data_IF_929284226954
#
_entry.id   IF_929284226954
#
_cell.length_a   1.000
_cell.length_b   1.000
_cell.length_c   1.000
_cell.angle_alpha   90.00
_cell.angle_beta   90.00
_cell.angle_gamma   90.00
#
_symmetry.space_group_name_H-M   'P 1'
#
loop_
_entity.id
_entity.type
_entity.pdbx_description
1 polymer ?
#
# COMPACT_ATOMS: atom_id res chain seq x y z
N UNK A 1 -22.60 9.18 -4.95
CA UNK A 1 -23.68 9.43 -5.12
C UNK A 1 -23.87 8.99 -6.74
N UNK A 2 -24.53 8.17 -6.89
CA UNK A 2 -25.33 7.30 -8.17
C UNK A 2 -25.82 7.90 -9.31
N UNK A 3 -26.26 9.33 -8.38
CA UNK A 3 -27.23 11.01 -9.49
C UNK A 3 -25.64 11.64 -10.35
N UNK A 4 -24.63 11.50 -9.90
CA UNK A 4 -23.13 11.41 -10.68
C UNK A 4 -23.07 10.73 -11.96
N UNK A 5 -23.38 9.31 -11.87
CA UNK A 5 -23.14 8.03 -12.82
C UNK A 5 -24.68 7.44 -13.41
N UNK A 6 -25.54 8.67 -13.64
CA UNK A 6 -26.96 8.38 -14.25
C UNK A 6 -26.99 10.08 -15.25
N UNK A 7 -27.57 9.42 -16.90
CA UNK A 7 -27.83 9.97 -18.29
C UNK A 7 -26.44 10.50 -18.80
N UNK A 8 -26.59 11.29 -19.62
CA UNK A 8 -25.76 12.41 -20.32
C UNK A 8 -24.95 13.16 -19.58
N UNK A 9 -23.65 12.42 -19.87
CA UNK A 9 -22.58 13.62 -19.02
C UNK A 9 -21.97 14.98 -20.08
N UNK A 10 -22.00 15.92 -19.32
CA UNK A 10 -21.55 17.82 -19.51
C UNK A 10 -20.96 18.43 -18.66
N UNK A 11 -19.93 19.01 -19.03
CA UNK A 11 -19.43 20.24 -18.01
C UNK A 11 -20.33 20.43 -17.09
N UNK A 12 -21.51 21.66 -18.17
CA UNK A 12 -22.80 22.22 -17.53
C UNK A 12 -23.60 21.03 -16.56
N UNK A 13 -24.01 19.97 -16.90
CA UNK A 13 -24.81 19.10 -16.36
C UNK A 13 -24.64 18.32 -14.73
N UNK A 14 -22.86 18.46 -15.16
CA UNK A 14 -22.01 17.64 -13.58
C UNK A 14 -22.10 18.90 -12.36
N UNK A 15 -22.07 20.45 -12.90
CA UNK A 15 -21.65 21.00 -12.43
C UNK A 15 -23.27 21.36 -11.62
N UNK A 16 -24.31 21.55 -12.50
CA UNK A 16 -25.94 21.73 -11.73
C UNK A 16 -26.15 20.50 -10.96
N UNK A 17 -25.38 19.33 -11.28
CA UNK A 17 -25.83 17.89 -10.48
C UNK A 17 -24.91 18.14 -9.20
N UNK A 18 -23.56 18.55 -9.27
CA UNK A 18 -22.92 19.27 -7.81
C UNK A 18 -23.51 20.28 -6.78
N UNK A 19 -24.15 21.51 -7.72
CA UNK A 19 -24.98 22.29 -7.31
C UNK A 19 -26.10 22.09 -6.15
N UNK A 20 -26.87 20.99 -6.87
CA UNK A 20 -27.97 20.26 -6.16
C UNK A 20 -27.34 19.62 -5.04
N UNK A 21 -26.51 18.63 -5.05
CA UNK A 21 -25.98 17.99 -4.23
C UNK A 21 -25.51 18.67 -3.06
N UNK A 22 -24.34 19.69 -3.59
CA UNK A 22 -24.28 20.87 -2.50
C UNK A 22 -25.38 21.32 -1.78
N UNK A 23 -26.22 21.71 -2.22
CA UNK A 23 -27.72 22.57 -1.44
C UNK A 23 -28.55 21.67 -0.68
N UNK A 24 -28.51 20.09 -1.37
CA UNK A 24 -28.93 18.80 -0.48
C UNK A 24 -28.01 18.36 0.76
N UNK A 25 -27.17 19.15 0.86
CA UNK A 25 -25.69 18.81 1.97
C UNK A 25 -25.50 17.49 1.50
N UNK A 26 -25.64 16.45 0.56
CA UNK A 26 -25.45 15.34 0.54
C UNK A 26 -23.77 15.06 -0.47
N UNK A 27 -22.97 16.23 -0.18
CA UNK A 27 -22.20 16.10 -0.82
C UNK A 27 -20.47 16.30 0.35
N UNK A 28 -19.56 14.73 0.31
CA UNK A 28 -19.11 14.49 0.88
C UNK A 28 -17.87 15.55 0.49
N UNK A 29 -17.26 16.16 1.49
CA UNK A 29 -16.08 16.83 1.87
C UNK A 29 -14.61 16.16 1.71
N UNK A 30 -14.16 15.99 0.23
CA UNK A 30 -12.93 15.30 -0.40
C UNK A 30 -11.53 16.38 0.56
N UNK A 31 -10.47 15.47 1.43
CA UNK A 31 -9.68 15.86 1.60
C UNK A 31 -8.93 16.48 0.34
N UNK A 32 -8.56 17.45 0.61
CA UNK A 32 -7.78 18.78 -0.28
C UNK A 32 -6.09 18.66 0.49
N UNK A 33 -5.02 18.06 0.28
CA UNK A 33 -4.11 18.42 1.45
C UNK A 33 -3.37 19.76 1.52
N UNK A 34 -3.10 19.68 2.96
CA UNK A 34 -2.73 20.72 3.59
C UNK A 34 -0.98 20.60 3.13
N UNK A 35 -0.72 21.74 2.75
CA UNK A 35 0.96 22.59 2.86
C UNK A 35 1.79 21.51 3.50
N UNK A 36 1.71 21.52 4.70
CA UNK A 36 2.54 21.05 5.03
C UNK A 36 3.17 19.71 4.87
N UNK A 37 2.69 19.10 4.29
CA UNK A 37 3.01 17.16 3.55
C UNK A 37 3.36 17.27 2.51
N UNK A 38 3.28 17.97 1.97
CA UNK A 38 3.45 18.22 0.19
C UNK A 38 4.75 17.93 -0.20
N UNK A 39 5.81 18.31 -0.02
CA UNK A 39 7.63 17.91 -0.01
C UNK A 39 7.81 16.41 -0.09
N UNK A 40 7.15 15.78 1.81
CA UNK A 40 7.33 14.78 1.67
C UNK A 40 6.73 13.85 0.80
N UNK A 41 5.50 14.33 0.42
CA UNK A 41 4.89 13.41 -0.78
C UNK A 41 5.50 13.36 -1.87
N UNK A 42 6.13 14.59 -2.37
CA UNK A 42 6.88 14.30 -3.77
C UNK A 42 8.12 13.37 -3.48
N UNK A 43 8.88 13.36 -2.53
CA UNK A 43 9.83 12.71 -2.18
C UNK A 43 9.57 11.30 -2.21
N UNK A 44 8.51 11.16 -1.64
CA UNK A 44 7.43 9.64 -1.42
C UNK A 44 7.30 8.80 -2.62
N UNK A 45 6.51 9.64 -3.58
CA UNK A 45 6.29 9.63 -4.99
C UNK A 45 7.61 9.34 -5.86
N UNK A 46 8.27 9.94 -5.67
CA UNK A 46 10.12 9.73 -6.77
C UNK A 46 10.53 8.60 -6.40
N UNK A 47 11.04 8.23 -5.13
CA UNK A 47 11.44 7.11 -4.41
C UNK A 47 10.46 6.16 -4.46
N UNK A 48 9.02 5.79 -4.65
CA UNK A 48 8.29 4.82 -5.27
C UNK A 48 8.56 4.33 -6.67
N UNK A 49 8.79 5.37 -7.54
CA UNK A 49 8.90 5.48 -9.14
C UNK A 49 10.19 4.86 -9.05
N UNK A 50 11.44 5.19 -8.77
CA UNK A 50 12.48 4.69 -8.86
C UNK A 50 12.74 3.16 -8.52
N UNK A 51 12.17 3.09 -6.93
CA UNK A 51 12.10 1.61 -6.47
C UNK A 51 11.32 0.66 -7.98
N UNK A 52 10.23 1.33 -8.05
CA UNK A 52 9.77 0.38 -9.85
C UNK A 52 10.64 0.44 -11.22
N UNK A 53 11.25 1.28 -10.95
CA UNK A 53 11.95 1.32 -12.17
C UNK A 53 13.18 0.47 -12.36
N UNK A 54 13.97 0.64 -11.07
CA UNK A 54 14.92 -0.40 -10.62
C UNK A 54 14.31 -1.46 -10.67
N UNK A 55 12.95 -2.05 -10.29
CA UNK A 55 12.24 -3.59 -10.27
C UNK A 55 12.07 -4.07 -12.03
N UNK A 56 11.99 -3.01 -12.51
CA UNK A 56 11.67 -2.95 -14.15
C UNK A 56 13.06 -3.71 -14.60
N UNK A 57 13.85 -2.77 -14.39
CA UNK A 57 15.09 -3.17 -15.19
C UNK A 57 15.57 -4.23 -15.11
N UNK A 58 15.66 -4.91 -13.48
CA UNK A 58 16.50 -6.20 -13.11
C UNK A 58 15.23 -7.02 -13.39
N UNK A 59 13.62 -7.31 -13.79
CA UNK A 59 13.01 -8.00 -14.44
C UNK A 59 13.65 -8.53 -15.97
N UNK A 60 13.70 -7.24 -17.02
CA UNK A 60 14.53 -6.70 -18.01
C UNK A 60 15.69 -7.91 -18.23
N UNK A 61 16.36 -7.56 -17.28
CA UNK A 61 18.05 -8.02 -17.44
C UNK A 61 17.73 -9.58 -17.25
N UNK A 62 16.83 -10.03 -16.24
CA UNK A 62 16.68 -11.41 -16.01
C UNK A 62 15.77 -12.04 -17.52
N UNK A 63 15.22 -11.19 -18.00
CA UNK A 63 14.74 -11.77 -19.23
C UNK A 63 15.37 -12.12 -20.13
N UNK A 64 16.73 -11.12 -20.63
CA UNK A 64 17.55 -11.39 -21.55
C UNK A 64 18.09 -12.80 -21.04
N UNK A 65 18.56 -12.88 -19.99
CA UNK A 65 19.30 -14.07 -19.86
C UNK A 65 18.24 -15.71 -19.62
N UNK A 66 17.44 -15.12 -19.83
CA UNK A 66 15.79 -16.56 -19.95
C UNK A 66 15.40 -16.52 -21.23
N UNK A 67 15.90 -15.27 -22.07
CA UNK A 67 15.89 -16.04 -23.86
C UNK A 67 16.81 -16.48 -24.16
N UNK A 68 17.49 -16.82 -23.95
CA UNK A 68 18.95 -17.58 -24.20
C UNK A 68 19.22 -18.37 -23.40
N UNK A 69 18.14 -19.43 -22.45
CA UNK A 69 18.05 -20.22 -21.71
C UNK A 69 19.12 -20.57 -20.32
N UNK A 70 20.04 -19.02 -20.00
CA UNK A 70 20.56 -19.05 -19.05
C UNK A 70 20.20 -19.39 -18.07
N UNK A 71 20.66 -20.11 -16.61
CA UNK A 71 19.51 -19.98 -15.26
C UNK A 71 19.79 -18.71 -14.85
N UNK A 72 19.02 -17.91 -14.83
CA UNK A 72 19.92 -16.55 -13.84
C UNK A 72 18.89 -16.30 -12.39
N UNK A 73 18.99 -17.72 -11.68
CA UNK A 73 18.43 -17.55 -10.16
C UNK A 73 19.26 -16.75 -9.35
N UNK A 74 18.59 -16.60 -7.60
CA UNK A 74 19.06 -15.69 -7.20
C UNK A 74 19.89 -13.88 -7.69
N UNK A 75 20.87 -13.16 -6.86
CA UNK A 75 21.39 -12.00 -6.62
C UNK A 75 21.92 -11.66 -7.47
N UNK A 76 22.89 -12.74 -8.14
CA UNK A 76 24.60 -12.86 -8.30
C UNK A 76 24.29 -11.67 -10.25
N UNK A 77 23.38 -11.72 -11.01
CA UNK A 77 23.30 -11.03 -11.76
C UNK A 77 23.24 -9.65 -12.02
N UNK A 78 22.82 -9.07 -10.71
CA UNK A 78 22.49 -8.18 -10.33
C UNK A 78 24.14 -6.94 -9.46
N UNK A 79 25.00 -7.94 -9.64
CA UNK A 79 25.93 -7.35 -8.64
C UNK A 79 27.30 -7.41 -9.62
N UNK A 80 27.86 -5.76 -9.34
CA UNK A 80 29.06 -5.39 -10.16
C UNK A 80 30.26 -6.71 -10.70
N UNK A 81 30.66 -6.98 -9.36
CA UNK A 81 31.57 -7.81 -9.31
C UNK A 81 31.61 -9.22 -10.31
N UNK A 82 30.45 -9.08 -10.44
CA UNK A 82 30.02 -10.91 -11.75
C UNK A 82 29.97 -10.22 -13.00
N UNK A 83 29.68 -9.01 -13.21
CA UNK A 83 28.98 -8.83 -14.39
C UNK A 83 29.96 -9.06 -15.64
N UNK A 84 31.35 -8.87 -16.17
CA UNK A 84 31.64 -9.75 -17.14
C UNK A 84 31.39 -10.99 -17.24
N UNK A 85 31.56 -11.67 -16.20
CA UNK A 85 30.90 -13.52 -16.30
C UNK A 85 29.30 -13.51 -16.40
N UNK A 86 28.66 -12.30 -16.41
CA UNK A 86 27.55 -12.41 -16.83
C UNK A 86 27.25 -12.37 -18.42
N UNK A 87 27.79 -11.32 -18.57
CA UNK A 87 28.13 -10.37 -19.92
C UNK A 87 28.88 -11.92 -21.09
N UNK A 88 29.65 -12.30 -20.66
CA UNK A 88 30.32 -13.51 -21.18
C UNK A 88 29.59 -14.78 -21.15
N UNK A 89 28.40 -15.12 -21.24
CA UNK A 89 27.43 -16.03 -21.06
C UNK A 89 26.40 -15.47 -22.07
N UNK A 90 26.59 -14.45 -22.33
CA UNK A 90 25.62 -14.08 -24.04
C UNK A 90 26.78 -14.09 -25.29
N UNK A 91 26.60 -15.13 -25.91
CA UNK A 91 27.80 -15.21 -27.32
C UNK A 91 27.35 -14.30 -28.30
N UNK A 92 25.89 -13.95 -28.38
CA UNK A 92 25.30 -13.10 -29.64
C UNK A 92 25.78 -10.91 -28.81
N UNK A 93 26.67 -10.58 -29.94
CA UNK A 93 27.28 -9.10 -29.79
C UNK A 93 25.98 -8.27 -29.55
N UNK A 94 24.65 -8.28 -30.16
CA UNK A 94 23.71 -7.39 -30.30
C UNK A 94 23.07 -7.32 -29.04
N UNK A 95 22.81 -8.93 -28.23
CA UNK A 95 22.38 -9.02 -27.08
C UNK A 95 23.07 -8.61 -26.15
N UNK A 96 24.47 -8.72 -25.95
CA UNK A 96 25.50 -8.78 -24.93
C UNK A 96 25.19 -6.92 -25.06
N UNK A 97 25.42 -6.42 -26.07
CA UNK A 97 24.94 -4.77 -25.92
C UNK A 97 23.82 -4.07 -25.00
N UNK A 98 22.55 -4.82 -25.70
CA UNK A 98 21.85 -4.81 -25.00
C UNK A 98 21.50 -4.68 -22.90
N UNK A 99 22.35 -5.98 -23.14
CA UNK A 99 22.51 -6.34 -21.54
C UNK A 99 23.41 -5.39 -20.90
N UNK A 100 23.99 -5.28 -21.65
CA UNK A 100 25.16 -3.86 -21.32
C UNK A 100 24.47 -2.36 -20.56
N UNK A 101 23.68 -2.41 -21.53
CA UNK A 101 22.89 -1.01 -21.24
C UNK A 101 21.89 -1.14 -20.44
N UNK A 102 21.57 -1.99 -20.07
CA UNK A 102 20.67 -2.56 -19.14
C UNK A 102 21.13 -2.76 -18.05
N UNK A 103 22.30 -3.28 -17.51
CA UNK A 103 23.64 -2.43 -16.55
C UNK A 103 23.87 -0.93 -16.04
N UNK A 104 24.18 -0.39 -17.34
CA UNK A 104 24.19 0.98 -17.12
C UNK A 104 23.17 1.49 -15.78
N UNK A 105 21.99 1.25 -17.14
CA UNK A 105 20.58 1.93 -16.36
C UNK A 105 20.15 1.30 -15.18
N UNK A 106 20.72 -0.16 -14.76
CA UNK A 106 20.58 -0.27 -13.31
C UNK A 106 21.47 0.20 -12.18
N UNK A 107 22.77 0.49 -12.57
CA UNK A 107 23.87 1.51 -12.00
C UNK A 107 23.39 2.80 -11.31
N UNK A 108 22.62 3.72 -12.33
CA UNK A 108 22.34 4.95 -12.18
C UNK A 108 21.17 5.07 -11.49
N UNK A 109 20.25 4.41 -11.67
CA UNK A 109 18.71 3.50 -10.87
C UNK A 109 19.26 3.74 -9.49
N UNK A 110 20.25 2.41 -9.14
CA UNK A 110 20.46 2.25 -8.15
C UNK A 110 21.23 3.10 -7.04
N UNK A 111 22.02 4.58 -8.15
CA UNK A 111 22.31 5.32 -7.01
C UNK A 111 21.00 6.46 -6.69
N UNK A 112 20.62 6.70 -8.00
CA UNK A 112 19.21 7.70 -7.84
C UNK A 112 18.10 6.82 -6.67
N UNK A 113 18.00 5.51 -6.29
CA UNK A 113 17.91 5.13 -5.08
C UNK A 113 17.79 5.54 -3.94
N UNK A 114 19.41 5.48 -3.81
CA UNK A 114 20.09 5.89 -2.48
C UNK A 114 20.33 7.48 -2.33
N UNK A 115 20.05 8.12 -3.36
CA UNK A 115 19.60 9.48 -2.61
C UNK A 115 18.04 10.02 -2.35
N UNK A 116 17.11 8.98 -3.71
CA UNK A 116 15.50 9.81 -3.22
C UNK A 116 15.67 8.91 -1.45
N UNK A 117 16.38 7.85 -0.93
CA UNK A 117 16.19 7.13 0.16
C UNK A 117 16.27 8.28 1.10
N UNK A 118 17.75 8.99 1.20
CA UNK A 118 18.41 9.79 1.81
C UNK A 118 17.35 10.97 2.55
N UNK A 119 16.44 11.55 0.80
CA UNK A 119 16.25 12.83 0.97
C UNK A 119 14.59 12.38 1.58
N UNK A 120 14.28 11.39 0.97
CA UNK A 120 12.94 11.01 1.95
C UNK A 120 12.67 10.56 3.57
N UNK A 121 14.37 10.25 3.95
CA UNK A 121 14.56 9.82 5.26
C UNK A 121 14.90 11.64 5.84
N UNK A 122 15.33 11.99 5.51
CA UNK A 122 15.38 13.35 6.15
C UNK A 122 14.43 14.09 6.39
N UNK A 123 13.37 14.49 5.30
CA UNK A 123 12.12 14.99 5.01
C UNK A 123 11.52 14.17 5.98
N UNK A 124 11.46 13.38 6.77
CA UNK A 124 10.48 12.19 7.77
C UNK A 124 10.60 12.58 8.91
N UNK A 125 12.06 13.11 8.86
CA UNK A 125 12.41 13.64 10.28
C UNK A 125 11.76 14.68 10.99
N UNK A 126 11.24 15.44 10.12
CA UNK A 126 10.62 16.91 10.60
C UNK A 126 9.08 16.24 11.20
N UNK A 127 8.57 15.24 10.87
CA UNK A 127 7.24 15.20 10.79
C UNK A 127 7.39 14.33 12.67
N UNK A 128 6.94 14.61 13.68
CA UNK A 128 7.20 13.98 15.10
C UNK A 128 6.62 12.90 15.45
N UNK A 129 5.55 12.42 14.35
CA UNK A 129 4.50 11.48 13.69
C UNK A 129 5.53 9.95 13.36
N UNK A 130 6.41 10.81 12.46
CA UNK A 130 6.92 9.30 11.93
C UNK A 130 7.87 8.63 12.86
N UNK A 131 8.35 9.27 14.07
CA UNK A 131 9.01 8.58 14.88
C UNK A 131 7.66 7.77 16.06
N UNK A 132 6.46 8.29 16.26
CA UNK A 132 5.58 7.43 17.43
C UNK A 132 5.56 6.27 16.00
N UNK A 133 5.15 6.75 14.75
CA UNK A 133 4.87 5.05 13.86
C UNK A 133 6.39 3.67 13.71
N UNK A 134 7.62 4.60 14.06
CA UNK A 134 8.50 3.71 13.62
C UNK A 134 8.62 2.92 14.77
N UNK A 135 7.83 3.32 16.12
CA UNK A 135 7.55 2.00 17.18
C UNK A 135 6.79 0.83 16.78
N UNK A 136 6.20 1.24 15.88
CA UNK A 136 5.24 0.08 15.73
C UNK A 136 6.06 -1.29 14.89
N UNK A 137 6.53 -2.56 15.60
CA UNK A 137 7.18 -3.51 15.18
C UNK A 137 7.21 -3.28 13.59
N UNK A 138 7.72 -4.07 13.13
CA UNK A 138 8.19 -4.39 11.60
C UNK A 138 7.81 -3.10 10.41
N UNK A 139 7.37 -1.98 11.10
CA UNK A 139 7.42 -0.43 10.35
C UNK A 139 8.52 0.46 10.72
N UNK A 140 9.60 0.07 9.56
CA UNK A 140 10.45 0.64 9.58
C UNK A 140 10.41 1.80 9.48
N UNK A 141 11.71 2.73 8.68
CA UNK A 141 11.81 4.59 8.69
C UNK A 141 11.32 4.73 7.60
N UNK A 142 11.34 3.98 6.18
CA UNK A 142 11.14 4.16 4.99
C UNK A 142 9.09 3.89 5.12
N UNK A 143 9.34 2.22 5.64
CA UNK A 143 7.32 2.88 5.60
C UNK A 143 6.88 4.00 6.34
N UNK A 144 7.27 4.16 7.53
CA UNK A 144 6.38 5.12 8.46
C UNK A 144 6.76 6.54 7.52
N UNK A 145 7.69 6.99 6.67
CA UNK A 145 8.12 8.16 6.03
C UNK A 145 6.79 8.19 4.94
N UNK A 146 6.88 6.61 4.07
CA UNK A 146 5.34 6.14 3.23
C UNK A 146 3.95 6.68 3.79
N UNK A 147 3.82 5.71 4.70
CA UNK A 147 2.85 5.97 5.89
C UNK A 147 2.32 7.18 5.87
N UNK A 148 3.06 8.37 6.54
CA UNK A 148 2.89 9.43 6.59
C UNK A 148 2.55 10.31 5.10
N UNK A 149 3.14 9.84 4.26
CA UNK A 149 3.05 10.81 2.91
C UNK A 149 1.90 10.05 2.08
N UNK A 150 1.81 9.10 2.10
CA UNK A 150 0.34 8.40 1.40
C UNK A 150 -0.87 8.81 2.22
N UNK A 151 -1.13 8.58 3.64
CA UNK A 151 -1.71 9.03 4.13
C UNK A 151 -2.37 10.56 4.63
N UNK A 152 -1.59 11.52 4.56
CA UNK A 152 -1.36 12.47 4.85
C UNK A 152 -2.05 13.15 6.02
N UNK A 153 -2.84 12.91 6.43
CA UNK A 153 -3.88 12.98 7.77
C UNK A 153 -4.16 12.09 8.29
N UNK A 154 -4.14 11.69 9.66
CA UNK A 154 -5.22 10.62 10.06
C UNK A 154 -6.71 10.61 10.22
N UNK A 155 -7.38 12.28 10.35
CA UNK A 155 -8.52 13.00 10.24
C UNK A 155 -8.71 12.78 8.87
N UNK A 156 -8.58 12.62 7.68
CA UNK A 156 -9.71 11.43 6.33
C UNK A 156 -9.96 10.24 6.64
N UNK A 157 -9.81 9.54 7.76
CA UNK A 157 -10.39 8.41 7.86
C UNK A 157 -10.89 8.21 9.31
N UNK A 158 -12.76 8.81 9.32
CA UNK A 158 -13.24 8.79 10.42
C UNK A 158 -13.10 7.36 11.31
N UNK A 159 -13.30 6.01 10.46
CA UNK A 159 -12.68 4.36 11.10
C UNK A 159 -11.48 3.71 10.40
N UNK A 160 -11.13 2.85 11.00
CA UNK A 160 -9.86 2.07 10.06
C UNK A 160 -10.63 1.24 9.42
N UNK A 161 -12.10 1.00 9.53
CA UNK A 161 -12.76 0.63 7.81
C UNK A 161 -12.45 1.36 6.65
N UNK A 162 -12.53 2.64 6.61
CA UNK A 162 -11.98 3.69 5.39
C UNK A 162 -10.53 3.20 5.25
N UNK A 163 -9.70 3.23 6.47
CA UNK A 163 -8.21 3.18 6.07
C UNK A 163 -8.35 1.42 5.19
N UNK A 164 -8.44 0.51 5.54
CA UNK A 164 -8.81 -0.35 4.90
C UNK A 164 -8.91 -0.55 3.61
N UNK A 165 -10.19 0.05 3.58
CA UNK A 165 -10.61 0.08 1.91
C UNK A 165 -9.60 1.26 1.26
N UNK A 166 -9.20 2.07 1.48
CA UNK A 166 -8.30 2.96 1.12
C UNK A 166 -6.80 2.43 0.70
N UNK A 167 -6.85 1.17 1.36
CA UNK A 167 -5.24 0.34 1.45
C UNK A 167 -5.45 -0.47 0.45
N UNK A 168 -6.45 -1.38 -0.15
CA UNK A 168 -7.29 -2.19 -0.53
C UNK A 168 -7.02 -3.43 0.41
N UNK A 169 -7.20 -3.50 1.45
CA UNK A 169 -7.00 -4.34 2.53
C UNK A 169 -8.56 -4.81 3.16
N UNK A 170 -9.88 -4.06 2.84
CA UNK A 170 -10.93 -4.42 2.71
C UNK A 170 -11.65 -5.27 1.83
N UNK A 171 -12.56 -6.07 1.71
CA UNK A 171 -13.45 -6.97 1.19
C UNK A 171 -14.43 -5.70 0.37
N UNK A 172 -14.45 -6.07 -0.85
CA UNK A 172 -15.44 -5.31 -1.66
C UNK A 172 -16.60 -6.51 -1.91
N UNK A 173 -18.01 -5.55 -0.68
CA UNK A 173 -19.14 -6.37 -0.52
C UNK A 173 -19.99 -5.71 -1.61
N UNK A 174 -20.76 -6.42 -2.16
CA UNK A 174 -22.16 -6.18 -2.57
C UNK A 174 -23.11 -6.66 -2.82
N UNK A 175 -23.88 -5.73 -2.29
CA UNK A 175 -25.85 -5.80 -1.91
C UNK A 175 -26.64 -5.54 -2.94
N UNK A 176 -27.41 -6.15 -3.66
CA UNK A 176 -28.52 -5.21 -4.32
C UNK A 176 -29.91 -5.50 -3.22
N UNK A 177 -30.54 -4.60 -3.20
CA UNK A 177 -31.99 -4.83 -2.20
C UNK A 177 -31.83 -4.13 -0.89
N UNK A 178 -30.92 -4.23 -0.44
CA UNK A 178 -30.04 -3.25 1.38
C UNK A 178 -31.56 -3.44 1.91
N UNK A 179 -32.65 -3.06 1.45
CA UNK A 179 -33.75 -3.12 2.57
C UNK A 179 -35.31 -3.72 1.47
N UNK A 180 -35.81 -4.38 2.14
CA UNK A 180 -36.65 -4.70 1.95
C UNK A 180 -38.36 -4.07 2.55
N UNK A 181 -39.43 -3.77 2.11
CA UNK A 181 -40.56 -3.61 2.69
C UNK A 181 -41.18 -4.87 3.35
N UNK A 182 -41.09 -5.00 4.75
CA UNK A 182 -42.28 -6.13 5.51
C UNK A 182 -42.83 -5.74 6.55
N UNK A 183 -44.23 -5.83 6.19
CA UNK A 183 -45.36 -5.51 7.08
C UNK A 183 -45.83 -3.87 7.16
N UNK A 184 -45.55 -3.36 5.94
CA UNK A 184 -45.23 -1.98 5.51
C UNK A 184 -44.34 -1.02 6.28
N UNK A 185 -43.24 -1.62 6.71
CA UNK A 185 -42.00 -0.76 7.61
C UNK A 185 -41.05 -1.37 6.60
N UNK A 186 -40.07 -0.37 5.97
CA UNK A 186 -38.71 -0.81 5.64
C UNK A 186 -37.67 -1.02 6.38
N UNK A 187 -37.36 -2.53 6.34
CA UNK A 187 -36.56 -3.32 7.00
C UNK A 187 -34.77 -3.49 6.06
N UNK A 188 -34.22 -3.76 7.31
CA UNK A 188 -32.75 -4.02 6.44
C UNK A 188 -32.66 -5.52 5.75
N UNK A 189 -32.56 -6.16 4.64
CA UNK A 189 -32.37 -7.30 4.31
C UNK A 189 -31.58 -7.73 4.50
N UNK A 190 -31.64 -9.26 5.28
CA UNK A 190 -30.89 -10.44 5.39
C UNK A 190 -30.27 -11.21 4.65
N UNK A 191 -29.95 -10.49 3.17
CA UNK A 191 -29.93 -11.68 2.09
C UNK A 191 -28.37 -11.34 3.04
N UNK A 192 -27.82 -12.85 2.44
CA UNK A 192 -26.41 -13.01 2.18
C UNK A 192 -25.86 -11.69 1.19
N UNK A 193 -24.75 -11.61 1.89
CA UNK A 193 -23.67 -10.34 1.19
C UNK A 193 -22.56 -10.91 0.21
N UNK A 194 -22.65 -10.73 -0.62
CA UNK A 194 -22.06 -11.25 -1.99
C UNK A 194 -20.46 -10.69 -2.09
N UNK A 195 -19.38 -11.51 -1.16
CA UNK A 195 -18.05 -11.08 -1.69
C UNK A 195 -17.66 -10.95 -2.87
N UNK A 196 -17.14 -9.77 -3.69
CA UNK A 196 -16.82 -9.60 -5.35
C UNK A 196 -15.64 -9.88 -5.26
N UNK A 197 -14.78 -9.84 -3.92
CA UNK A 197 -13.34 -9.60 -4.12
C UNK A 197 -13.00 -8.52 -3.28
N UNK A 198 -11.51 -8.26 -3.56
CA UNK A 198 -10.48 -7.01 -3.17
C UNK A 198 -11.21 -5.45 -3.92
N UNK A 199 -11.20 -4.80 -3.19
CA UNK A 199 -11.35 -3.19 -3.92
C UNK A 199 -10.29 -2.80 -4.99
N UNK A 200 -10.82 -2.78 -6.38
CA UNK A 200 -9.95 -2.47 -7.27
C UNK A 200 -9.14 -1.07 -7.00
N UNK A 201 -9.77 -0.12 -6.48
CA UNK A 201 -9.91 1.38 -6.92
C UNK A 201 -9.35 1.65 -5.26
N UNK A 202 -7.96 1.17 -5.02
CA UNK A 202 -6.99 1.65 -3.93
C UNK A 202 -6.09 2.18 -3.94
N UNK A 203 -4.96 2.33 -3.20
CA UNK A 203 -3.62 3.19 -2.98
C UNK A 203 -3.03 1.91 -3.00
N UNK A 204 -2.56 1.36 -4.02
CA UNK A 204 -0.98 0.21 -4.26
C UNK A 204 0.02 0.24 -3.35
N UNK A 205 0.37 1.49 -3.44
CA UNK A 205 1.44 1.60 -2.69
C UNK A 205 1.08 1.52 -0.82
N UNK A 206 0.15 2.24 -0.30
CA UNK A 206 -0.25 1.78 0.84
C UNK A 206 -0.59 0.35 1.42
N UNK A 207 -1.01 -0.43 0.23
CA UNK A 207 -1.77 -1.75 -0.03
C UNK A 207 -0.13 -2.66 0.50
N UNK A 208 0.98 -2.25 -0.24
CA UNK A 208 2.65 -2.60 -0.81
C UNK A 208 3.06 -2.96 0.51
N UNK A 209 2.80 -1.62 1.43
CA UNK A 209 3.37 -1.44 2.41
C UNK A 209 2.57 -2.09 4.11
N UNK A 210 1.60 -2.19 3.84
CA UNK A 210 1.15 -2.87 5.37
C UNK A 210 1.24 -4.48 4.88
N UNK A 211 0.66 -4.86 3.57
CA UNK A 211 0.94 -6.48 3.34
C UNK A 211 2.70 -6.71 3.50
N UNK A 212 3.75 -5.80 2.94
CA UNK A 212 5.04 -6.28 3.50
C UNK A 212 5.16 -6.25 4.80
N UNK A 213 4.84 -5.05 5.89
CA UNK A 213 4.95 -4.87 7.12
C UNK A 213 4.36 -6.08 8.13
N UNK A 214 3.12 -6.44 7.46
CA UNK A 214 2.98 -8.03 7.91
C UNK A 214 3.61 -9.18 7.96
N UNK A 215 4.07 -9.32 6.10
CA UNK A 215 4.99 -10.21 5.66
C UNK A 215 6.10 -10.44 6.76
N UNK A 216 6.35 -9.13 7.00
CA UNK A 216 8.01 -9.00 8.17
C UNK A 216 7.53 -9.60 9.26
N UNK A 217 6.30 -8.68 10.16
CA UNK A 217 6.07 -9.41 11.50
C UNK A 217 5.47 -10.83 11.47
N UNK A 218 5.17 -11.61 10.47
CA UNK A 218 4.98 -12.76 10.56
C UNK A 218 5.95 -13.84 10.96
N UNK A 219 7.25 -13.66 10.92
CA UNK A 219 8.23 -13.93 10.45
C UNK A 219 9.50 -13.50 12.07
N UNK A 220 9.58 -12.10 12.40
CA UNK A 220 10.23 -12.00 13.32
C UNK A 220 9.61 -11.80 14.93
N UNK A 221 10.69 -12.41 15.70
CA UNK A 221 9.83 -12.36 17.13
C UNK A 221 9.21 -10.95 17.67
N UNK A 222 8.19 -11.31 18.40
CA UNK A 222 7.35 -10.16 18.68
C UNK A 222 5.98 -10.36 18.92
N UNK A 223 5.18 -9.21 19.73
CA UNK A 223 3.90 -9.42 19.53
C UNK A 223 2.90 -9.66 18.67
N UNK A 224 3.43 -9.58 17.83
CA UNK A 224 3.26 -9.87 16.19
C UNK A 224 2.84 -10.51 15.67
N UNK A 225 4.48 -11.47 15.82
CA UNK A 225 4.61 -12.87 15.38
C UNK A 225 3.28 -14.13 16.33
N UNK A 226 3.47 -13.72 17.86
CA UNK A 226 2.56 -14.23 18.71
C UNK A 226 0.84 -14.20 18.42
N UNK A 227 1.16 -13.39 17.49
CA UNK A 227 -0.86 -12.83 17.08
C UNK A 227 -0.84 -13.99 15.87
N UNK A 228 0.06 -13.60 15.14
CA UNK A 228 0.20 -14.84 13.76
C UNK A 228 0.22 -16.41 13.89
N UNK A 229 0.87 -16.65 15.42
CA UNK A 229 0.66 -18.19 15.67
C UNK A 229 -0.50 -18.72 16.32
N UNK A 230 -1.13 -17.52 17.18
CA UNK A 230 -2.12 -17.59 17.69
C UNK A 230 -3.41 -17.93 16.58
N UNK A 231 -3.00 -17.54 15.57
CA UNK A 231 -4.19 -17.28 14.38
C UNK A 231 -4.15 -18.93 13.58
N UNK A 232 -2.64 -18.96 13.01
CA UNK A 232 -2.50 -20.58 12.81
C UNK A 232 -2.80 -21.54 13.56
N UNK A 233 -3.09 -21.79 14.78
CA UNK A 233 -3.32 -22.88 16.16
C UNK A 233 -4.86 -22.57 16.13
N UNK A 234 -5.77 -21.62 15.62
CA UNK A 234 -7.11 -21.58 15.10
C UNK A 234 -7.38 -22.31 14.02
N UNK A 235 -6.73 -22.54 12.92
CA UNK A 235 -7.22 -23.25 11.77
C UNK A 235 -6.95 -22.61 10.65
N UNK A 236 -6.81 -21.17 11.12
CA UNK A 236 -6.96 -19.75 10.29
C UNK A 236 -6.24 -19.92 8.81
N UNK A 237 -5.88 -20.19 7.95
CA UNK A 237 -5.10 -19.81 6.95
C UNK A 237 -3.89 -19.51 6.66
N UNK A 238 -2.59 -19.69 6.37
CA UNK A 238 -1.64 -18.22 6.60
C UNK A 238 -1.83 -17.14 6.18
N UNK A 239 -2.29 -17.21 4.56
CA UNK A 239 -2.54 -15.84 3.52
C UNK A 239 -3.54 -15.12 4.41
N UNK A 240 -4.64 -15.62 5.33
CA UNK A 240 -5.68 -14.84 6.16
C UNK A 240 -5.41 -14.66 7.06
N UNK A 241 -4.49 -14.95 7.84
CA UNK A 241 -3.50 -14.48 8.74
C UNK A 241 -2.91 -13.46 8.85
N UNK A 242 -2.05 -13.40 7.68
CA UNK A 242 -1.08 -12.05 7.36
C UNK A 242 -2.21 -11.23 6.60
N UNK A 243 -3.18 -11.15 6.11
CA UNK A 243 -4.32 -10.45 6.08
C UNK A 243 -5.16 -9.95 7.11
N UNK A 244 -5.54 -10.33 8.35
CA UNK A 244 -5.48 -9.52 9.39
C UNK A 244 -4.59 -9.29 10.24
N UNK A 245 -3.41 -9.81 9.94
CA UNK A 245 -1.99 -8.96 10.24
C UNK A 245 -1.82 -7.59 9.76
N UNK A 246 -2.05 -7.54 8.90
CA UNK A 246 -2.03 -5.80 7.89
C UNK A 246 -3.07 -5.52 8.11
N UNK A 247 -4.04 -5.69 8.48
CA UNK A 247 -5.43 -4.96 8.85
C UNK A 247 -5.08 -4.34 10.45
N UNK A 248 -4.36 -5.31 11.10
CA UNK A 248 -3.94 -4.84 12.23
C UNK A 248 -2.98 -3.56 12.57
N UNK A 249 -2.19 -3.56 11.89
CA UNK A 249 -1.15 -2.60 11.65
C UNK A 249 -1.67 -1.47 11.07
N UNK A 250 -2.49 -1.51 10.14
CA UNK A 250 -3.00 -0.24 9.80
C UNK A 250 -3.65 0.71 10.42
N UNK A 251 -4.62 -0.35 11.55
CA UNK A 251 -5.60 0.47 12.49
C UNK A 251 -4.93 0.64 13.47
N UNK A 252 -3.21 -0.03 13.77
CA UNK A 252 -2.88 0.88 15.15
C UNK A 252 -1.91 1.95 14.84
N UNK A 253 -1.47 1.90 13.05
CA UNK A 253 -1.33 3.27 12.89
C UNK A 253 -2.05 4.58 12.63
N UNK A 254 -3.52 4.40 12.64
CA UNK A 254 -4.81 4.72 12.60
C UNK A 254 -4.39 5.76 13.67
N UNK A 255 -4.61 4.50 15.14
CA UNK A 255 -5.31 5.46 16.09
C UNK A 255 -4.39 5.62 16.87
N UNK A 256 -2.59 5.55 16.72
CA UNK A 256 -1.81 5.87 17.40
C UNK A 256 -1.31 7.77 16.76
N UNK A 257 -1.71 7.72 15.09
CA UNK A 257 -1.82 8.77 14.75
C UNK A 257 -2.95 10.07 15.15
N UNK A 258 -4.15 9.68 15.34
CA UNK A 258 -4.57 9.91 15.57
C UNK A 258 -4.80 10.88 16.98
N UNK A 259 -4.35 9.76 17.89
CA UNK A 259 -4.27 9.79 19.56
C UNK A 259 -2.86 10.32 20.12
N UNK A 260 -1.80 10.82 19.44
CA UNK A 260 -0.76 11.22 19.26
C UNK A 260 0.30 10.07 20.48
N UNK A 261 -0.54 8.83 20.43
CA UNK A 261 0.29 8.20 21.70
C UNK A 261 1.51 7.41 21.10
N UNK A 262 2.20 6.62 22.09
CA UNK A 262 3.10 5.37 22.00
C UNK A 262 2.64 4.88 21.65
N UNK A 263 3.54 3.41 20.83
CA UNK A 263 3.03 2.09 20.68
C UNK A 263 3.08 1.95 21.72
N UNK A 264 2.14 0.90 22.36
CA UNK A 264 1.97 -0.06 23.30
C UNK A 264 1.56 -1.50 23.09
N UNK A 265 2.60 -2.86 23.16
CA UNK A 265 2.29 -4.03 22.87
C UNK A 265 1.22 -4.97 23.64
N UNK A 266 0.28 -4.15 25.09
CA UNK A 266 -0.31 -4.90 25.62
C UNK A 266 -1.73 -4.81 25.19
N UNK A 267 -2.11 -3.43 24.56
CA UNK A 267 -2.89 -3.23 23.85
C UNK A 267 -3.51 -3.75 22.69
N UNK A 268 -2.73 -5.00 22.26
CA UNK A 268 -2.43 -5.77 21.26
C UNK A 268 -3.26 -7.36 21.93
N UNK A 269 -3.11 -7.36 23.58
CA UNK A 269 -3.66 -8.79 23.51
C UNK A 269 -5.43 -8.49 24.00
N UNK A 270 -5.96 -7.02 23.89
CA UNK A 270 -7.09 -6.62 24.92
C UNK A 270 -7.73 -6.72 23.62
N UNK A 271 -8.02 -6.93 22.31
CA UNK A 271 -9.00 -7.13 21.51
C UNK A 271 -8.66 -8.44 21.06
N UNK A 272 -9.46 -9.54 22.04
CA UNK A 272 -10.03 -10.51 21.40
C UNK A 272 -11.32 -11.25 22.16
N UNK A 273 -12.70 -10.28 22.15
CA UNK A 273 -13.65 -10.18 22.56
C UNK A 273 -14.62 -9.37 20.86
#
# INVERSE_FOLDING_TARGET
NALLKDGNKSDRIDAHKLAELLYLNKLSSVYHGETGVRMLRELARSYLTIVKDLTRVMCRLKAVYRSWAIPCAGRDVYYTRHRDEWLGKIKEAGVRRRAERLYQQLDMLQYLRQQARRELLAESRKHAITVKLRQIPSLGPIRSALAVALIQTPHRFRTKRQLWAYSGLALETRTSAEYCYVKGGLRRSKKQISIRGLNKDHNHDLKGLFKGAATRASVLPGPFQDFYQRSLAKGIKPTMARLTLARKIAAITLTLWKKGENFDADKLKSQAA
#
